data_IF_350191840467
#
_entry.id   IF_350191840467
#
_cell.length_a   1.000
_cell.length_b   1.000
_cell.length_c   1.000
_cell.angle_alpha   90.00
_cell.angle_beta   90.00
_cell.angle_gamma   90.00
#
_symmetry.space_group_name_H-M   'P 1'
#
loop_
_entity.id
_entity.type
_entity.pdbx_description
1 polymer ?
#
# COMPACT_ATOMS: atom_id res chain seq x y z
N UNK A 1 18.79 1.23 18.52
CA UNK A 1 19.59 -0.06 18.33
C UNK A 1 20.15 -1.16 17.23
N UNK A 2 21.31 -1.30 17.20
CA UNK A 2 22.34 -1.74 15.93
C UNK A 2 22.39 -3.28 16.08
N UNK A 3 22.57 -4.03 15.44
CA UNK A 3 23.14 -5.45 15.40
C UNK A 3 23.89 -5.77 14.28
N UNK A 4 24.50 -6.36 14.48
CA UNK A 4 25.42 -7.53 13.27
C UNK A 4 25.43 -8.53 13.35
N UNK A 5 24.93 -9.55 12.68
CA UNK A 5 25.77 -11.06 12.79
C UNK A 5 26.47 -11.04 11.46
N UNK A 6 27.38 -11.87 12.11
CA UNK A 6 28.52 -12.84 11.95
C UNK A 6 28.53 -13.82 11.62
N UNK A 7 28.48 -14.58 10.63
CA UNK A 7 28.85 -16.20 10.62
C UNK A 7 30.00 -16.81 10.56
N UNK A 8 30.20 -17.29 11.70
CA UNK A 8 31.97 -17.66 11.89
C UNK A 8 32.06 -19.11 11.02
N UNK A 9 30.82 -20.10 11.45
CA UNK A 9 31.00 -21.32 11.00
C UNK A 9 29.82 -21.59 10.46
N UNK A 10 29.03 -22.70 10.07
CA UNK A 10 28.01 -23.06 9.11
C UNK A 10 27.10 -23.29 10.11
N UNK A 11 27.68 -23.38 11.68
CA UNK A 11 26.64 -23.83 12.81
C UNK A 11 26.77 -22.86 13.65
N UNK A 12 27.34 -21.92 13.30
CA UNK A 12 28.16 -21.07 15.06
C UNK A 12 27.79 -19.58 14.35
N UNK A 13 27.14 -18.60 15.27
CA UNK A 13 26.99 -17.66 14.49
C UNK A 13 26.85 -16.29 15.78
N UNK A 14 28.16 -15.03 15.53
CA UNK A 14 28.23 -14.28 16.34
C UNK A 14 27.34 -13.02 16.41
N UNK A 15 26.65 -12.46 17.00
CA UNK A 15 25.75 -11.14 17.10
C UNK A 15 26.43 -10.35 18.43
N UNK A 16 26.44 -9.13 17.52
CA UNK A 16 27.18 -7.90 17.90
C UNK A 16 25.65 -7.13 18.06
N UNK A 17 25.03 -6.86 19.23
CA UNK A 17 24.25 -5.74 19.16
C UNK A 17 24.28 -4.43 20.06
N UNK A 18 24.23 -3.57 20.04
CA UNK A 18 24.40 -2.54 20.87
C UNK A 18 22.70 -1.11 20.80
N UNK A 19 22.38 -1.19 22.09
CA UNK A 19 21.63 0.09 22.15
C UNK A 19 22.49 1.10 22.95
N UNK A 20 21.75 2.78 22.52
CA UNK A 20 22.25 4.01 23.23
C UNK A 20 21.22 4.62 23.13
N UNK A 21 20.69 4.51 24.74
CA UNK A 21 19.60 5.71 25.04
C UNK A 21 19.91 7.10 25.39
N UNK A 22 19.26 8.55 25.18
CA UNK A 22 19.69 9.56 25.69
C UNK A 22 18.62 9.91 26.40
N UNK A 23 18.29 10.12 27.56
CA UNK A 23 17.01 10.85 28.16
C UNK A 23 18.06 12.30 29.04
N UNK A 24 17.06 13.07 29.38
CA UNK A 24 17.38 14.32 29.70
C UNK A 24 18.79 14.35 29.91
N UNK A 25 19.90 14.27 29.38
CA UNK A 25 21.58 14.81 28.84
C UNK A 25 22.25 13.93 29.65
N UNK A 26 21.27 12.32 30.57
CA UNK A 26 22.54 11.51 30.65
C UNK A 26 22.11 9.86 29.85
N UNK A 27 23.04 9.78 29.44
CA UNK A 27 23.59 8.64 28.14
C UNK A 27 23.30 7.26 28.83
N UNK A 28 22.71 6.19 28.14
CA UNK A 28 23.06 5.03 28.70
C UNK A 28 22.89 4.22 27.13
N UNK A 29 24.21 3.05 27.42
CA UNK A 29 24.17 2.88 26.55
C UNK A 29 24.65 0.72 27.23
N UNK A 30 24.14 0.31 26.39
CA UNK A 30 24.56 -1.64 26.91
C UNK A 30 25.29 -1.83 25.16
N UNK A 31 25.81 -2.71 25.22
CA UNK A 31 27.10 -3.97 24.70
C UNK A 31 26.47 -5.29 24.76
N UNK A 32 25.75 -6.08 23.73
CA UNK A 32 25.65 -7.51 24.02
C UNK A 32 26.26 -8.07 23.31
N UNK A 33 27.04 -9.18 23.05
CA UNK A 33 27.44 -10.32 22.75
C UNK A 33 26.90 -11.36 22.36
N UNK A 34 26.31 -11.88 21.58
CA UNK A 34 25.76 -13.20 21.62
C UNK A 34 26.54 -14.49 20.59
N UNK A 35 26.83 -15.27 20.87
CA UNK A 35 27.09 -16.75 20.54
C UNK A 35 26.12 -17.76 20.35
N UNK A 36 25.90 -17.66 18.97
CA UNK A 36 24.70 -18.84 18.65
C UNK A 36 25.39 -19.99 17.93
N UNK A 37 24.95 -21.22 18.42
CA UNK A 37 25.81 -22.58 17.94
C UNK A 37 24.21 -23.10 17.33
N UNK A 38 24.17 -23.56 16.09
CA UNK A 38 22.97 -24.70 15.71
C UNK A 38 23.58 -25.69 16.45
N UNK A 39 22.73 -26.69 17.06
CA UNK A 39 22.89 -28.12 17.83
C UNK A 39 22.34 -29.22 17.06
N UNK A 40 21.37 -29.15 16.48
CA UNK A 40 20.60 -30.14 16.09
C UNK A 40 19.64 -28.73 15.22
N UNK A 41 19.20 -29.76 14.04
CA UNK A 41 17.92 -29.45 12.88
C UNK A 41 16.55 -28.69 14.07
N UNK A 42 16.79 -29.22 14.89
CA UNK A 42 15.54 -29.15 16.03
C UNK A 42 15.72 -28.25 16.84
N UNK A 43 16.89 -27.53 16.98
CA UNK A 43 17.33 -26.73 18.29
C UNK A 43 18.40 -25.84 18.22
N UNK A 44 18.87 -24.78 18.83
CA UNK A 44 20.02 -23.97 18.89
C UNK A 44 20.11 -23.40 20.44
N UNK A 45 21.02 -23.01 20.92
CA UNK A 45 21.44 -22.65 21.77
C UNK A 45 22.32 -21.03 21.55
N UNK A 46 22.21 -20.48 22.65
CA UNK A 46 23.03 -18.86 22.31
C UNK A 46 23.31 -18.61 23.87
N UNK A 47 24.93 -18.16 23.50
CA UNK A 47 25.29 -17.74 25.62
C UNK A 47 25.25 -16.44 24.96
N UNK A 48 24.95 -15.57 25.82
CA UNK A 48 24.78 -13.95 25.77
C UNK A 48 25.52 -13.22 26.68
N UNK A 49 26.57 -12.38 26.44
CA UNK A 49 27.22 -11.30 27.07
C UNK A 49 27.32 -9.76 27.14
N UNK A 50 26.01 -9.40 27.78
CA UNK A 50 25.88 -8.07 28.60
C UNK A 50 26.63 -7.10 29.50
N UNK A 51 27.02 -6.13 28.75
CA UNK A 51 27.82 -4.64 29.57
C UNK A 51 27.56 -3.90 29.04
N UNK A 52 26.52 -3.11 30.30
CA UNK A 52 25.66 -2.01 30.57
C UNK A 52 25.81 -0.76 31.40
N UNK A 53 25.91 0.36 30.92
CA UNK A 53 26.51 1.72 32.33
C UNK A 53 25.54 1.37 33.39
N UNK A 54 24.08 0.90 33.47
CA UNK A 54 23.22 1.32 34.44
C UNK A 54 22.73 0.10 35.23
N UNK A 55 23.33 -1.48 34.12
CA UNK A 55 22.77 -2.53 34.48
C UNK A 55 23.69 -3.46 35.00
N UNK A 56 25.27 -3.52 34.80
CA UNK A 56 26.26 -4.04 35.37
C UNK A 56 26.20 -5.26 34.35
N UNK A 57 27.97 -6.04 34.30
CA UNK A 57 27.29 -7.08 33.34
C UNK A 57 26.40 -7.97 33.42
N UNK A 58 26.47 -8.88 32.17
CA UNK A 58 24.82 -9.75 32.27
C UNK A 58 25.44 -10.78 31.13
N UNK A 59 25.06 -11.98 31.85
CA UNK A 59 25.52 -13.46 31.34
C UNK A 59 24.31 -13.80 31.63
N UNK A 60 24.00 -14.56 30.07
CA UNK A 60 23.06 -14.66 29.73
C UNK A 60 23.12 -16.27 29.07
N UNK A 61 22.12 -17.59 28.91
CA UNK A 61 22.20 -18.31 28.20
C UNK A 61 20.97 -18.86 27.78
N UNK A 62 20.31 -18.98 26.58
CA UNK A 62 19.09 -19.17 25.98
C UNK A 62 19.76 -20.35 24.72
N UNK A 63 17.89 -20.99 25.29
CA UNK A 63 18.10 -22.15 24.43
C UNK A 63 16.65 -22.54 23.55
N UNK A 64 16.81 -22.61 22.55
CA UNK A 64 15.54 -22.82 21.81
C UNK A 64 15.88 -24.25 21.15
N UNK A 65 14.47 -25.40 21.22
CA UNK A 65 14.12 -26.44 20.81
C UNK A 65 12.92 -26.70 20.54
N UNK A 66 12.57 -27.37 19.14
CA UNK A 66 11.08 -27.91 19.02
C UNK A 66 11.24 -29.02 19.60
N UNK A 67 9.97 -29.20 20.22
CA UNK A 67 9.36 -30.30 21.21
C UNK A 67 8.56 -31.28 19.84
N UNK A 68 7.69 -30.46 19.53
CA UNK A 68 6.93 -31.56 18.38
C UNK A 68 6.78 -30.17 17.10
N UNK A 69 6.23 -30.82 15.77
CA UNK A 69 6.36 -30.03 14.58
C UNK A 69 5.09 -28.65 15.28
N UNK A 70 4.26 -28.99 15.87
CA UNK A 70 3.79 -28.03 16.46
C UNK A 70 3.82 -27.17 17.40
N UNK A 71 4.93 -27.23 18.32
CA UNK A 71 5.00 -27.02 19.55
C UNK A 71 6.72 -26.73 19.64
N UNK A 72 7.24 -25.28 20.00
CA UNK A 72 8.78 -25.08 20.43
C UNK A 72 8.94 -24.39 22.20
N UNK A 73 9.78 -25.05 22.38
CA UNK A 73 10.10 -23.99 23.63
C UNK A 73 11.99 -23.23 23.71
N UNK A 74 11.48 -22.21 24.25
CA UNK A 74 12.63 -20.92 24.67
C UNK A 74 12.98 -21.25 26.19
N UNK A 75 13.66 -21.45 26.46
CA UNK A 75 14.48 -21.13 27.87
C UNK A 75 15.63 -20.31 28.11
N UNK A 76 15.73 -19.19 28.93
CA UNK A 76 16.49 -18.32 28.82
C UNK A 76 16.76 -18.49 30.25
N UNK A 77 17.87 -18.28 30.57
CA UNK A 77 18.41 -18.27 32.11
C UNK A 77 19.11 -16.75 31.84
N UNK A 78 19.26 -16.23 32.82
CA UNK A 78 20.29 -14.61 33.19
C UNK A 78 20.75 -14.27 34.29
N UNK A 79 22.21 -14.44 34.76
CA UNK A 79 22.45 -13.25 35.68
C UNK A 79 22.96 -12.09 35.44
N UNK A 80 22.50 -11.33 35.82
CA UNK A 80 23.07 -10.02 35.98
C UNK A 80 23.39 -9.47 37.49
N UNK A 81 24.99 -9.24 37.28
CA UNK A 81 25.74 -8.53 38.10
C UNK A 81 25.79 -7.08 38.35
N UNK A 82 24.79 -6.86 39.47
CA UNK A 82 24.73 -4.80 39.49
C UNK A 82 25.73 -4.83 41.26
N UNK A 83 25.86 -3.43 41.60
CA UNK A 83 26.53 -3.21 42.43
C UNK A 83 25.55 -3.88 43.69
N UNK A 84 24.25 -3.54 43.78
CA UNK A 84 23.30 -4.05 45.09
C UNK A 84 23.41 -5.72 44.85
N UNK A 85 23.91 -6.72 44.34
CA UNK A 85 24.19 -8.07 44.23
C UNK A 85 23.50 -9.06 42.48
N UNK A 86 23.65 -10.01 43.09
CA UNK A 86 23.60 -10.74 41.74
C UNK A 86 22.22 -10.92 41.41
N UNK A 87 21.60 -10.65 40.44
CA UNK A 87 19.93 -10.72 40.45
C UNK A 87 19.80 -11.80 39.33
N UNK A 88 19.65 -13.42 39.31
CA UNK A 88 19.23 -14.37 38.45
C UNK A 88 17.49 -14.36 38.07
N UNK A 89 17.78 -14.36 36.83
CA UNK A 89 15.95 -14.56 35.81
C UNK A 89 16.39 -15.99 35.23
N UNK A 90 15.09 -16.74 35.24
CA UNK A 90 14.81 -17.75 34.34
C UNK A 90 13.18 -17.32 33.50
N UNK A 91 13.54 -17.29 31.96
CA UNK A 91 12.75 -16.90 31.17
C UNK A 91 12.17 -18.39 30.55
N UNK A 92 10.62 -18.74 30.84
CA UNK A 92 10.48 -20.04 29.24
C UNK A 92 9.52 -19.46 29.34
N UNK A 93 9.35 -20.04 27.79
CA UNK A 93 8.43 -19.41 26.62
C UNK A 93 8.26 -20.93 25.68
N UNK A 94 6.59 -21.52 26.50
CA UNK A 94 6.28 -22.99 25.70
C UNK A 94 5.57 -22.06 24.36
N UNK A 95 5.66 -22.23 23.37
CA UNK A 95 4.80 -21.80 22.20
C UNK A 95 4.37 -23.12 21.67
N UNK A 96 2.84 -22.74 20.95
CA UNK A 96 2.06 -24.35 20.60
C UNK A 96 1.35 -23.30 19.05
N UNK A 97 1.39 -23.24 17.86
CA UNK A 97 0.28 -23.99 16.98
C UNK A 97 -1.00 -24.35 17.56
N UNK A 98 -1.94 -23.90 17.52
CA UNK A 98 -3.15 -24.38 17.37
C UNK A 98 -3.80 -24.44 16.80
N UNK A 99 -3.71 -23.96 16.07
CA UNK A 99 -3.90 -23.80 14.02
C UNK A 99 -3.08 -22.99 12.98
N UNK A 100 -3.36 -23.33 12.10
CA UNK A 100 -2.61 -22.87 10.81
C UNK A 100 -2.43 -21.24 10.96
N UNK A 101 -3.27 -20.86 11.79
CA UNK A 101 -3.56 -19.28 11.73
C UNK A 101 -3.46 -19.18 13.09
N UNK A 102 -3.08 -19.48 13.85
CA UNK A 102 -3.38 -19.66 15.83
C UNK A 102 -2.11 -20.35 16.24
N UNK A 103 -1.50 -19.25 17.44
CA UNK A 103 -0.65 -19.59 17.95
C UNK A 103 -0.50 -19.49 19.52
N UNK A 104 -0.89 -20.02 20.25
CA UNK A 104 -0.68 -20.46 21.66
C UNK A 104 0.61 -19.79 22.62
N UNK A 105 0.89 -18.87 23.65
CA UNK A 105 2.36 -18.31 24.20
C UNK A 105 2.08 -18.63 25.26
N UNK A 106 2.85 -19.92 26.47
CA UNK A 106 2.50 -19.78 27.87
C UNK A 106 4.13 -18.98 28.03
N UNK A 107 4.36 -17.84 28.52
CA UNK A 107 5.68 -16.89 28.78
C UNK A 107 5.64 -17.41 30.49
N UNK A 108 6.64 -18.05 30.85
CA UNK A 108 7.03 -17.78 32.61
C UNK A 108 8.40 -17.22 32.71
N UNK A 109 8.11 -16.19 33.63
CA UNK A 109 9.11 -15.60 33.94
C UNK A 109 9.18 -15.44 35.64
N UNK A 110 10.71 -16.34 36.30
CA UNK A 110 11.43 -16.32 37.13
C UNK A 110 12.56 -15.81 37.93
N UNK A 111 12.49 -14.85 38.83
CA UNK A 111 13.43 -14.35 39.29
C UNK A 111 13.10 -12.44 40.18
N UNK A 112 13.52 -11.64 39.46
CA UNK A 112 12.98 -10.22 40.37
C UNK A 112 11.71 -9.96 40.49
N UNK A 113 11.42 -10.04 38.96
CA UNK A 113 9.83 -10.09 38.76
C UNK A 113 9.20 -11.42 38.08
N UNK A 114 8.40 -12.08 38.69
CA UNK A 114 7.81 -13.22 38.79
C UNK A 114 6.50 -13.19 38.12
N UNK A 115 6.36 -13.46 36.98
CA UNK A 115 5.13 -13.56 35.90
C UNK A 115 4.73 -14.71 35.13
N UNK A 116 3.54 -14.73 35.18
CA UNK A 116 3.36 -15.70 34.11
C UNK A 116 2.11 -15.04 33.19
N UNK A 117 2.58 -15.27 31.66
CA UNK A 117 1.43 -14.50 30.36
C UNK A 117 1.63 -15.44 29.86
N UNK A 118 -0.43 -15.82 30.08
CA UNK A 118 -0.67 -16.38 28.82
C UNK A 118 -1.68 -15.55 27.68
N UNK A 119 -0.66 -16.02 26.07
CA UNK A 119 -1.58 -15.63 25.07
C UNK A 119 -1.56 -16.12 24.07
N UNK A 120 -2.65 -15.29 23.15
CA UNK A 120 -2.93 -16.33 21.90
C UNK A 120 -2.94 -15.10 20.84
N UNK A 121 -2.55 -15.46 20.02
CA UNK A 121 -1.87 -14.71 18.63
C UNK A 121 -3.08 -15.61 17.34
N UNK A 122 -4.00 -14.51 16.92
CA UNK A 122 -4.96 -15.32 15.06
C UNK A 122 -4.35 -14.34 14.61
N UNK A 123 -3.56 -14.65 13.62
CA UNK A 123 -2.37 -13.99 12.60
C UNK A 123 -3.89 -14.20 11.18
N UNK A 124 -4.64 -13.69 10.66
CA UNK A 124 -5.17 -13.85 9.36
C UNK A 124 -5.19 -13.11 8.57
N UNK A 125 -5.43 -13.14 6.96
CA UNK A 125 -4.81 -11.99 5.79
C UNK A 125 -5.47 -10.68 6.37
N UNK A 126 -6.51 -10.88 6.29
CA UNK A 126 -7.44 -9.81 6.74
C UNK A 126 -7.69 -8.76 8.38
N UNK A 127 -7.32 -9.68 9.33
CA UNK A 127 -7.14 -9.64 10.48
C UNK A 127 -5.79 -10.07 11.32
N UNK A 128 -5.58 -9.37 12.65
CA UNK A 128 -4.52 -10.05 13.99
C UNK A 128 -5.18 -9.56 14.93
N UNK A 129 -5.78 -10.82 15.71
CA UNK A 129 -6.42 -10.88 17.12
C UNK A 129 -5.26 -11.20 17.70
N UNK A 130 -5.20 -10.75 19.25
CA UNK A 130 -4.01 -10.98 20.30
C UNK A 130 -4.84 -10.73 21.23
N UNK A 131 -5.33 -11.69 22.48
CA UNK A 131 -5.21 -12.01 23.60
C UNK A 131 -4.46 -12.31 24.72
N UNK A 132 -3.81 -11.72 25.71
CA UNK A 132 -3.12 -12.12 26.70
C UNK A 132 -3.36 -11.78 28.06
N UNK A 133 -3.20 -12.36 28.71
CA UNK A 133 -3.50 -12.46 30.04
C UNK A 133 -1.97 -12.54 31.14
N UNK A 134 -1.38 -12.13 31.63
CA UNK A 134 -0.66 -11.64 32.72
C UNK A 134 -1.11 -11.77 33.90
N UNK A 135 -0.31 -13.38 34.80
CA UNK A 135 -0.50 -12.84 36.37
C UNK A 135 0.91 -12.73 36.69
N UNK A 136 1.19 -11.69 37.89
CA UNK A 136 2.25 -11.66 37.98
C UNK A 136 2.07 -10.43 39.00
N UNK A 137 3.32 -10.02 39.76
CA UNK A 137 3.87 -9.56 41.33
C UNK A 137 5.16 -8.47 40.87
N UNK A 138 4.58 -7.27 40.85
CA UNK A 138 3.21 -6.29 40.89
C UNK A 138 2.31 -6.01 39.63
N UNK A 139 2.74 -6.54 38.41
CA UNK A 139 1.89 -6.04 37.44
C UNK A 139 1.10 -7.72 36.79
N UNK A 140 -0.16 -7.47 36.99
CA UNK A 140 -1.44 -8.18 36.59
C UNK A 140 -2.40 -7.67 35.93
N UNK A 141 -2.37 -8.35 34.72
CA UNK A 141 -3.41 -7.37 33.32
C UNK A 141 -3.72 -8.42 32.66
N UNK A 142 -4.96 -8.34 31.89
CA UNK A 142 -5.68 -8.53 31.06
C UNK A 142 -5.53 -7.64 29.83
N UNK A 143 -5.10 -8.20 28.53
CA UNK A 143 -4.96 -7.59 27.33
C UNK A 143 -5.67 -8.32 25.86
N UNK A 144 -6.90 -6.98 25.45
CA UNK A 144 -7.31 -7.58 23.93
C UNK A 144 -6.98 -6.56 22.78
N UNK A 145 -6.45 -6.78 22.16
CA UNK A 145 -6.06 -6.08 21.06
C UNK A 145 -6.48 -6.55 19.28
N UNK A 146 -7.68 -6.33 18.98
CA UNK A 146 -7.72 -6.39 17.70
C UNK A 146 -7.68 -5.49 16.65
N UNK A 147 -6.62 -6.04 15.55
CA UNK A 147 -6.42 -5.06 14.34
C UNK A 147 -6.79 -5.51 13.23
N UNK A 148 -7.42 -4.69 12.32
CA UNK A 148 -7.71 -5.19 11.35
C UNK A 148 -7.16 -4.68 9.76
N UNK A 149 -6.36 -5.25 8.85
CA UNK A 149 -6.00 -5.36 7.90
C UNK A 149 -6.66 -5.00 6.34
N UNK A 150 -6.86 -3.46 6.29
CA UNK A 150 -7.52 -3.53 4.83
C UNK A 150 -6.39 -4.20 3.60
N UNK A 151 -7.04 -4.51 2.46
CA UNK A 151 -6.27 -5.38 1.33
C UNK A 151 -6.63 -4.13 0.13
N UNK A 152 -5.88 -2.88 0.46
CA UNK A 152 -6.11 -1.79 -0.31
C UNK A 152 -4.27 -1.56 -0.61
N UNK A 153 -4.01 -1.02 -1.70
CA UNK A 153 -2.93 -0.53 -2.10
C UNK A 153 -2.20 0.51 -1.06
N UNK A 154 -2.80 0.63 -0.27
CA UNK A 154 -2.09 1.79 0.75
C UNK A 154 -2.13 0.75 2.12
N UNK A 155 -2.23 -0.24 2.26
CA UNK A 155 -2.33 -1.42 3.37
C UNK A 155 -2.48 -0.82 4.65
N UNK A 156 -3.76 -0.07 4.65
CA UNK A 156 -4.46 0.71 5.92
C UNK A 156 -4.98 -0.47 7.05
N UNK A 157 -4.17 0.29 8.05
CA UNK A 157 -4.54 -1.21 9.42
C UNK A 157 -5.65 -0.32 10.47
N UNK A 158 -6.60 -0.47 10.77
CA UNK A 158 -7.15 0.07 12.62
C UNK A 158 -6.94 -1.39 13.25
N UNK A 159 -6.37 -0.18 14.37
CA UNK A 159 -6.01 -1.11 16.03
C UNK A 159 -6.89 -0.76 16.77
N UNK A 160 -7.32 -1.52 17.79
CA UNK A 160 -8.36 -1.61 18.83
C UNK A 160 -7.58 -2.33 19.89
N UNK A 161 -7.21 -1.34 21.44
CA UNK A 161 -6.93 -2.61 21.84
C UNK A 161 -7.36 -2.00 23.83
N UNK A 162 -7.65 -3.22 24.21
CA UNK A 162 -8.10 -2.51 25.69
C UNK A 162 -6.76 -3.45 26.43
N UNK A 163 -6.42 -2.99 27.52
CA UNK A 163 -5.55 -3.72 28.34
C UNK A 163 -6.16 -2.97 30.04
N UNK A 164 -6.56 -3.97 30.60
CA UNK A 164 -6.77 -3.90 31.89
C UNK A 164 -5.95 -4.77 33.37
N UNK A 165 -6.04 -4.03 34.26
CA UNK A 165 -4.71 -4.53 34.82
C UNK A 165 -5.01 -3.78 36.71
N UNK A 166 -4.45 -4.37 36.96
CA UNK A 166 -4.22 -4.04 38.94
C UNK A 166 -3.99 -2.17 38.81
N UNK A 167 -3.24 -1.69 37.79
CA UNK A 167 -2.72 -0.62 37.91
C UNK A 167 -3.61 0.09 36.66
N UNK A 168 -5.05 0.03 36.43
CA UNK A 168 -5.99 0.23 35.74
C UNK A 168 -5.94 0.09 34.58
N UNK A 169 -7.28 0.55 33.90
CA UNK A 169 -7.42 0.31 32.41
C UNK A 169 -6.85 1.44 31.34
N UNK A 170 -6.50 0.52 30.14
CA UNK A 170 -5.95 2.03 28.82
C UNK A 170 -6.42 1.00 27.78
N UNK A 171 -7.54 1.58 27.15
CA UNK A 171 -8.03 1.75 25.52
C UNK A 171 -7.08 2.59 24.79
N UNK A 172 -6.72 1.82 23.81
CA UNK A 172 -5.69 2.21 22.60
C UNK A 172 -6.47 2.20 21.57
N UNK A 173 -6.65 2.92 21.09
CA UNK A 173 -7.73 3.11 19.40
C UNK A 173 -6.76 3.84 18.56
N UNK A 174 -6.55 2.93 17.34
CA UNK A 174 -5.37 4.07 16.12
C UNK A 174 -5.44 3.31 14.70
N UNK A 175 -5.03 4.44 14.15
CA UNK A 175 -5.31 4.11 12.71
C UNK A 175 -3.63 3.96 12.43
N UNK A 176 -3.27 2.70 11.53
CA UNK A 176 -1.83 3.01 10.80
C UNK A 176 -1.85 3.12 8.93
N UNK A 177 -1.27 3.65 7.88
CA UNK A 177 -1.68 3.96 6.78
C UNK A 177 0.06 3.77 6.14
N UNK A 178 0.11 3.64 5.10
CA UNK A 178 1.55 3.24 4.28
C UNK A 178 1.42 4.60 3.75
N UNK A 179 2.30 5.52 3.53
CA UNK A 179 1.84 7.01 2.78
C UNK A 179 3.22 6.25 1.17
N UNK A 180 4.32 5.99 1.76
CA UNK A 180 5.17 5.39 0.83
C UNK A 180 5.52 3.99 0.62
N UNK A 181 6.22 3.68 -0.37
CA UNK A 181 7.16 2.12 -0.50
C UNK A 181 7.75 1.71 1.17
N UNK A 182 8.41 2.78 1.43
CA UNK A 182 9.48 2.84 2.94
C UNK A 182 8.92 3.27 4.18
N UNK A 183 7.80 3.95 3.72
CA UNK A 183 6.71 4.94 5.18
C UNK A 183 5.68 4.29 5.46
N UNK A 184 5.66 4.30 6.63
CA UNK A 184 4.05 3.91 7.54
C UNK A 184 3.91 5.27 8.62
N UNK A 185 2.78 5.79 8.67
CA UNK A 185 1.73 6.77 9.72
C UNK A 185 1.06 5.55 10.43
N UNK A 186 1.49 6.02 11.30
CA UNK A 186 0.33 5.70 12.39
C UNK A 186 -0.20 7.02 13.06
N UNK A 187 -1.24 6.89 13.82
CA UNK A 187 -1.50 8.04 14.57
C UNK A 187 -2.82 6.88 16.25
N UNK A 188 -1.76 6.73 16.86
CA UNK A 188 -3.28 6.13 18.36
C UNK A 188 -3.16 6.73 19.42
N UNK A 189 -4.88 6.69 19.81
CA UNK A 189 -5.24 7.59 21.08
C UNK A 189 -4.82 5.96 21.96
N UNK A 190 -4.28 6.76 23.21
CA UNK A 190 -4.51 5.59 23.88
C UNK A 190 -5.08 6.81 25.27
N UNK A 191 -6.03 6.25 26.13
CA UNK A 191 -7.02 6.78 26.89
C UNK A 191 -6.87 5.63 28.04
N UNK A 192 -6.62 6.05 29.41
CA UNK A 192 -6.60 5.20 30.65
C UNK A 192 -6.16 5.90 31.79
N UNK A 193 -6.21 5.26 32.95
CA UNK A 193 -6.12 5.10 33.91
C UNK A 193 -4.94 4.95 35.08
N UNK A 194 -3.25 5.62 35.14
CA UNK A 194 -3.29 6.56 35.27
C UNK A 194 -3.10 7.31 34.73
N UNK A 195 -2.30 7.10 33.11
CA UNK A 195 -1.47 7.70 32.40
C UNK A 195 -2.70 8.63 31.55
N UNK A 196 -3.83 9.18 31.55
CA UNK A 196 -5.16 10.13 31.27
C UNK A 196 -4.84 9.78 29.44
N UNK A 197 -4.69 11.04 29.17
CA UNK A 197 -4.81 10.78 27.67
C UNK A 197 -3.99 11.56 26.75
N UNK A 198 -3.52 10.54 26.00
CA UNK A 198 -2.23 10.81 25.12
C UNK A 198 -2.07 10.43 23.23
N UNK A 199 -2.06 11.08 22.57
CA UNK A 199 -2.04 10.83 21.43
C UNK A 199 -0.23 10.26 20.71
N UNK A 200 -0.21 9.27 20.28
CA UNK A 200 0.66 8.71 20.12
C UNK A 200 1.31 8.58 18.37
N UNK A 201 2.06 9.64 18.10
CA UNK A 201 2.47 9.47 16.31
C UNK A 201 3.41 8.57 16.09
N UNK A 202 3.43 7.55 15.28
CA UNK A 202 3.97 6.88 15.01
C UNK A 202 4.58 6.85 13.98
N UNK A 203 5.82 7.23 13.03
CA UNK A 203 6.48 7.06 11.80
C UNK A 203 7.72 6.10 11.39
N UNK A 204 7.14 4.86 10.57
CA UNK A 204 8.15 3.86 10.47
C UNK A 204 8.63 4.19 9.11
N UNK A 205 10.02 4.56 9.02
CA UNK A 205 10.40 4.88 7.71
C UNK A 205 11.43 3.60 7.60
N UNK A 206 11.91 2.90 6.53
CA UNK A 206 12.52 1.68 6.79
C UNK A 206 12.92 0.60 8.19
N UNK A 207 13.96 1.18 8.25
CA UNK A 207 14.83 0.73 9.78
C UNK A 207 14.28 1.67 10.84
N UNK A 208 13.98 2.82 10.74
CA UNK A 208 13.82 3.69 11.34
C UNK A 208 12.51 3.78 12.32
N UNK A 209 12.16 4.00 13.46
CA UNK A 209 10.87 4.18 13.84
C UNK A 209 10.70 5.51 14.66
N UNK A 210 10.19 6.70 14.01
CA UNK A 210 9.98 7.81 15.07
C UNK A 210 8.79 7.78 15.47
N UNK A 211 8.80 8.35 17.32
CA UNK A 211 7.65 7.68 17.80
C UNK A 211 7.39 9.42 18.08
N UNK A 212 6.40 10.18 18.24
CA UNK A 212 6.50 11.33 19.35
C UNK A 212 4.90 11.11 20.20
N UNK A 213 4.99 10.83 21.21
CA UNK A 213 4.21 11.23 22.24
C UNK A 213 3.70 12.91 23.00
N UNK A 214 2.37 12.67 22.30
CA UNK A 214 1.99 13.90 22.75
C UNK A 214 1.00 13.46 23.80
N UNK A 215 1.66 14.20 24.78
CA UNK A 215 0.67 14.10 26.06
C UNK A 215 -0.20 14.96 26.24
N UNK A 216 -1.87 14.74 26.54
CA UNK A 216 -2.70 15.64 26.61
C UNK A 216 -2.98 16.38 27.54
N UNK A 217 -3.58 15.16 28.45
CA UNK A 217 -4.02 15.49 29.92
C UNK A 217 -3.76 14.17 30.73
N UNK A 218 -3.11 14.16 32.06
CA UNK A 218 -3.39 13.33 33.01
C UNK A 218 -4.34 12.74 33.82
N UNK A 219 -5.97 13.57 33.38
CA UNK A 219 -7.09 13.19 33.81
C UNK A 219 -7.96 12.79 32.04
N UNK A 220 -8.90 11.71 33.05
CA UNK A 220 -9.90 11.42 31.68
C UNK A 220 -11.01 12.29 31.28
N UNK A 221 -10.21 13.57 30.33
CA UNK A 221 -11.35 14.81 30.07
C UNK A 221 -12.11 14.29 28.91
N UNK A 222 -13.57 14.25 28.55
CA UNK A 222 -13.98 13.86 27.45
C UNK A 222 -13.65 14.68 26.02
N UNK A 223 -13.51 15.46 26.68
CA UNK A 223 -13.11 17.25 25.57
C UNK A 223 -11.57 16.49 25.01
N UNK A 224 -10.61 16.12 25.71
CA UNK A 224 -9.16 16.27 25.43
C UNK A 224 -9.08 14.50 24.29
N UNK A 225 -10.06 13.44 25.07
CA UNK A 225 -10.61 12.27 23.98
C UNK A 225 -10.96 13.19 22.51
N UNK A 226 -11.56 13.74 22.27
CA UNK A 226 -12.46 14.44 21.25
C UNK A 226 -11.03 15.05 20.55
N UNK A 227 -10.66 15.91 20.77
CA UNK A 227 -9.29 16.69 20.27
C UNK A 227 -8.35 15.59 19.46
N UNK A 228 -7.98 14.45 21.02
CA UNK A 228 -6.80 13.64 19.99
C UNK A 228 -7.37 12.90 19.21
N UNK A 229 -9.00 12.62 18.93
CA UNK A 229 -9.73 11.80 17.78
C UNK A 229 -10.01 12.58 16.41
N UNK A 230 -10.58 13.73 16.64
CA UNK A 230 -10.68 14.73 15.41
C UNK A 230 -9.49 15.94 15.31
N UNK A 231 -9.08 15.96 15.54
CA UNK A 231 -7.98 16.95 15.15
C UNK A 231 -6.75 16.44 14.32
N UNK A 232 -6.22 14.89 14.57
CA UNK A 232 -5.42 13.98 13.52
C UNK A 232 -6.17 13.54 12.33
N UNK A 233 -7.39 13.23 12.57
CA UNK A 233 -8.44 13.14 11.54
C UNK A 233 -8.62 14.52 10.24
N UNK A 234 -9.04 15.43 10.66
CA UNK A 234 -9.14 16.83 10.26
C UNK A 234 -7.96 17.19 9.67
N UNK A 235 -6.80 16.89 10.26
CA UNK A 235 -5.25 17.48 10.08
C UNK A 235 -4.88 16.39 8.67
N UNK A 236 -5.28 15.38 8.55
CA UNK A 236 -5.05 14.64 7.52
C UNK A 236 -5.99 14.67 6.53
N UNK A 237 -7.20 14.96 6.29
CA UNK A 237 -7.87 15.02 5.78
C UNK A 237 -7.63 16.42 4.74
N UNK A 238 -7.46 17.45 5.59
CA UNK A 238 -6.76 18.80 5.17
C UNK A 238 -5.18 18.87 4.12
N UNK A 239 -4.44 18.04 4.94
CA UNK A 239 -3.22 17.58 4.24
C UNK A 239 -3.93 16.70 2.92
N UNK A 240 -4.76 15.60 3.07
CA UNK A 240 -4.77 15.02 1.79
C UNK A 240 -5.08 16.18 0.64
N UNK A 241 -6.28 16.80 1.15
CA UNK A 241 -6.77 17.71 -0.07
C UNK A 241 -6.49 18.82 0.01
N UNK A 242 -5.50 19.83 0.26
CA UNK A 242 -4.96 20.87 0.08
C UNK A 242 -3.18 20.72 -0.05
N UNK A 243 -2.99 19.53 -0.16
CA UNK A 243 -1.32 19.01 -0.49
C UNK A 243 -1.11 18.09 -1.17
N UNK A 244 -1.62 16.94 -1.02
CA UNK A 244 -1.10 16.16 -1.55
C UNK A 244 -1.59 15.63 -2.94
N UNK A 245 -3.34 15.94 -3.13
CA UNK A 245 -4.06 15.56 -4.27
C UNK A 245 -3.41 16.87 -5.41
N UNK A 246 -3.11 17.68 -4.80
CA UNK A 246 -2.80 19.00 -6.30
C UNK A 246 -1.12 18.28 -6.52
N UNK A 247 -0.19 18.46 -5.31
CA UNK A 247 1.34 17.60 -5.63
C UNK A 247 0.58 16.32 -6.52
N UNK A 248 0.40 15.76 -6.29
CA UNK A 248 -0.33 14.49 -7.33
C UNK A 248 -0.58 15.12 -8.91
N UNK A 249 -1.74 15.36 -9.03
CA UNK A 249 -1.87 16.21 -10.15
C UNK A 249 -1.21 17.05 -11.10
N UNK A 250 -0.26 17.90 -10.33
CA UNK A 250 0.67 18.50 -11.15
C UNK A 250 2.15 17.46 -11.23
N UNK A 251 2.18 16.53 -10.71
CA UNK A 251 3.03 15.50 -11.19
C UNK A 251 2.85 14.82 -12.44
N UNK A 252 1.55 14.23 -12.20
CA UNK A 252 0.63 13.63 -13.26
C UNK A 252 0.63 14.42 -14.24
N UNK A 253 0.68 15.75 -14.54
CA UNK A 253 0.38 16.79 -15.90
C UNK A 253 2.08 17.22 -15.96
N UNK A 254 3.11 17.39 -15.17
CA UNK A 254 4.80 17.72 -15.43
C UNK A 254 4.72 16.09 -16.33
N UNK A 255 4.77 14.88 -16.12
CA UNK A 255 4.91 13.36 -16.33
C UNK A 255 4.31 13.50 -17.79
N UNK A 256 3.10 13.84 -17.61
CA UNK A 256 2.27 14.03 -19.66
C UNK A 256 3.13 15.01 -20.35
N UNK A 257 3.51 16.11 -19.77
CA UNK A 257 4.25 17.37 -20.70
C UNK A 257 5.58 16.87 -20.70
N UNK A 258 6.22 16.17 -20.08
CA UNK A 258 7.52 15.62 -20.89
C UNK A 258 7.19 14.00 -21.59
N UNK A 259 6.43 13.18 -21.58
CA UNK A 259 5.83 12.43 -22.67
C UNK A 259 5.39 12.90 -23.80
N UNK A 260 4.97 14.25 -23.96
CA UNK A 260 4.88 14.98 -24.84
C UNK A 260 5.59 15.57 -25.94
N UNK A 261 6.83 16.11 -25.19
CA UNK A 261 7.84 16.88 -25.46
C UNK A 261 8.48 15.45 -26.57
N UNK A 262 9.12 13.87 -25.85
CA UNK A 262 9.86 13.02 -26.14
C UNK A 262 8.99 12.59 -27.45
N UNK A 263 7.77 13.00 -27.23
CA UNK A 263 6.85 12.08 -28.77
C UNK A 263 6.77 13.24 -29.65
N UNK A 264 6.78 14.10 -29.31
CA UNK A 264 6.31 15.62 -30.23
C UNK A 264 7.23 14.88 -31.58
N UNK A 265 8.85 14.70 -32.16
CA UNK A 265 9.46 14.20 -32.98
C UNK A 265 8.71 13.16 -33.98
N UNK A 266 8.06 12.02 -32.93
CA UNK A 266 7.34 10.52 -33.48
C UNK A 266 6.38 11.16 -33.86
N UNK A 267 5.32 12.29 -33.03
CA UNK A 267 4.00 12.50 -33.73
C UNK A 267 4.11 13.04 -35.29
N UNK A 268 4.80 14.02 -35.30
CA UNK A 268 5.37 14.99 -36.81
C UNK A 268 5.57 13.64 -37.67
N UNK A 269 6.56 12.81 -37.48
CA UNK A 269 6.87 12.08 -38.18
C UNK A 269 5.44 10.83 -38.93
N UNK A 270 4.82 10.49 -37.27
CA UNK A 270 3.77 9.78 -38.26
C UNK A 270 2.39 10.44 -38.50
N UNK A 271 2.27 11.63 -38.32
CA UNK A 271 1.19 12.41 -38.92
C UNK A 271 1.64 12.73 -40.86
N UNK A 272 2.77 12.86 -41.28
CA UNK A 272 2.82 12.94 -42.43
C UNK A 272 2.74 11.41 -43.16
N UNK A 273 3.31 10.41 -42.75
CA UNK A 273 2.81 9.12 -42.85
C UNK A 273 1.23 9.08 -43.14
N UNK A 274 1.00 9.51 -42.09
CA UNK A 274 -0.50 9.20 -41.53
C UNK A 274 -1.22 10.07 -43.00
N UNK A 275 -0.86 11.07 -43.67
CA UNK A 275 -1.17 12.51 -44.42
C UNK A 275 -0.98 11.75 -45.34
N UNK A 276 0.31 11.42 -46.18
CA UNK A 276 0.68 10.51 -47.26
C UNK A 276 -0.22 9.28 -47.64
N UNK A 277 -0.84 8.52 -46.63
CA UNK A 277 -1.16 7.20 -46.62
C UNK A 277 -3.18 7.81 -47.30
N UNK A 278 -3.08 8.61 -46.80
CA UNK A 278 -5.01 9.35 -46.56
C UNK A 278 -5.03 9.92 -47.84
N UNK A 279 -4.09 10.23 -48.86
CA UNK A 279 -3.48 11.15 -50.14
C UNK A 279 -3.89 9.53 -51.37
N UNK A 280 -2.91 8.80 -50.66
CA UNK A 280 -2.93 7.25 -51.42
C UNK A 280 -4.25 6.77 -51.76
N UNK A 281 -5.15 6.52 -50.63
CA UNK A 281 -6.61 6.02 -50.43
C UNK A 281 -8.11 6.68 -51.18
N UNK A 282 -7.50 7.85 -51.68
CA UNK A 282 -8.40 9.32 -51.37
C UNK A 282 -8.82 8.05 -53.21
N UNK A 283 -8.56 7.87 -54.23
CA UNK A 283 -9.02 7.05 -55.23
C UNK A 283 -9.47 6.16 -55.10
N UNK A 284 -9.23 5.12 -54.31
CA UNK A 284 -10.22 3.95 -53.47
C UNK A 284 -10.98 3.94 -53.21
N UNK A 285 -11.48 4.99 -51.99
CA UNK A 285 -12.59 5.17 -51.56
C UNK A 285 -13.31 6.09 -52.53
N UNK A 286 -13.15 6.46 -52.88
CA UNK A 286 -14.23 7.20 -54.19
C UNK A 286 -14.68 5.71 -54.76
N UNK A 287 -14.16 4.82 -55.59
CA UNK A 287 -14.79 3.61 -56.27
C UNK A 287 -15.62 3.22 -54.29
N UNK A 288 -15.44 3.01 -53.62
CA UNK A 288 -16.10 2.20 -52.01
C UNK A 288 -17.01 2.92 -51.77
N UNK A 289 -17.51 4.54 -51.90
CA UNK A 289 -18.45 5.00 -51.92
C UNK A 289 -19.13 4.93 -53.08
N UNK A 290 -19.24 5.14 -54.27
CA UNK A 290 -19.92 4.37 -55.40
C UNK A 290 -20.59 3.17 -55.29
N UNK A 291 -19.77 2.09 -55.08
CA UNK A 291 -20.09 1.07 -55.05
C UNK A 291 -21.20 0.57 -54.17
N UNK A 292 -20.71 1.51 -52.50
CA UNK A 292 -21.98 1.08 -51.96
C UNK A 292 -23.24 2.30 -51.60
N UNK A 293 -22.78 3.57 -52.36
CA UNK A 293 -24.65 4.27 -52.70
C UNK A 293 -24.65 3.34 -53.60
N UNK A 294 -24.86 2.73 -54.91
CA UNK A 294 -25.87 2.03 -55.67
C UNK A 294 -26.46 0.79 -54.74
N UNK A 295 -25.91 0.97 -53.60
CA UNK A 295 -26.35 -0.67 -52.68
C UNK A 295 -27.38 -0.39 -51.83
N UNK A 296 -27.49 1.17 -51.43
CA UNK A 296 -27.28 2.15 -50.06
C UNK A 296 -27.08 1.33 -48.91
N UNK A 297 -25.77 0.91 -48.80
CA UNK A 297 -24.68 0.58 -48.33
C UNK A 297 -24.45 1.23 -46.67
N UNK A 298 -22.90 0.90 -46.28
CA UNK A 298 -22.63 1.45 -45.49
C UNK A 298 -21.35 3.00 -46.25
N UNK A 299 -21.99 4.28 -45.20
CA UNK A 299 -21.12 5.15 -45.59
C UNK A 299 -20.99 6.02 -44.58
N UNK A 300 -19.77 6.20 -44.40
CA UNK A 300 -19.06 6.80 -43.22
C UNK A 300 -18.71 8.83 -43.85
N UNK A 301 -19.79 9.34 -42.84
CA UNK A 301 -19.92 10.82 -43.56
C UNK A 301 -18.81 11.38 -42.33
N UNK A 302 -18.65 11.62 -41.09
CA UNK A 302 -17.79 12.21 -40.08
C UNK A 302 -17.05 11.34 -39.56
N UNK A 303 -15.77 10.49 -39.03
CA UNK A 303 -14.75 10.37 -37.78
C UNK A 303 -14.05 11.09 -37.57
N UNK A 304 -13.96 10.84 -36.46
CA UNK A 304 -12.89 11.61 -35.66
C UNK A 304 -12.40 10.77 -34.45
N UNK A 305 -10.64 10.99 -34.49
CA UNK A 305 -10.48 10.25 -33.67
C UNK A 305 -9.14 11.09 -32.69
N UNK A 306 -9.32 10.70 -31.55
CA UNK A 306 -8.51 11.74 -30.33
C UNK A 306 -9.13 11.60 -28.92
N UNK A 307 -8.55 12.88 -28.37
CA UNK A 307 -9.39 13.20 -27.01
C UNK A 307 -10.43 14.19 -26.99
N UNK A 308 -11.36 13.62 -26.94
CA UNK A 308 -12.51 14.84 -27.07
C UNK A 308 -13.00 15.23 -25.65
N UNK A 309 -12.87 16.99 -25.88
CA UNK A 309 -13.77 17.37 -24.19
C UNK A 309 -14.81 17.08 -23.94
N UNK A 310 -15.18 16.34 -22.83
CA UNK A 310 -16.80 16.11 -22.26
C UNK A 310 -17.14 17.79 -21.82
N UNK A 311 -18.00 18.17 -22.08
CA UNK A 311 -18.64 19.67 -21.33
C UNK A 311 -18.18 19.66 -20.10
N UNK A 312 -17.97 18.76 -19.28
CA UNK A 312 -17.51 19.18 -17.47
C UNK A 312 -16.43 19.76 -17.41
N UNK A 313 -15.37 19.38 -18.44
CA UNK A 313 -13.29 19.91 -18.62
C UNK A 313 -13.42 20.98 -19.30
N UNK A 314 -13.28 22.43 -17.92
CA UNK A 314 -12.55 23.33 -18.06
C UNK A 314 -12.31 24.06 -19.60
N UNK A 315 -12.99 25.11 -19.94
CA UNK A 315 -13.38 25.96 -21.30
C UNK A 315 -11.45 26.42 -22.00
N UNK A 316 -10.51 25.68 -21.57
CA UNK A 316 -9.08 25.49 -22.32
C UNK A 316 -8.57 24.84 -22.83
N UNK A 317 -9.45 23.49 -22.65
CA UNK A 317 -8.60 22.17 -23.36
C UNK A 317 -9.08 22.23 -24.83
N UNK A 318 -8.18 23.06 -25.70
CA UNK A 318 -8.70 22.29 -27.41
C UNK A 318 -8.91 21.52 -27.63
N UNK A 319 -9.75 20.49 -28.31
CA UNK A 319 -9.85 19.25 -29.01
C UNK A 319 -8.93 18.91 -29.98
N UNK A 320 -8.01 18.33 -29.45
CA UNK A 320 -7.26 17.11 -30.29
C UNK A 320 -7.28 15.79 -30.87
N UNK A 321 -8.25 16.07 -31.82
CA UNK A 321 -8.60 15.34 -32.54
C UNK A 321 -7.94 14.80 -34.54
N UNK A 322 -8.14 14.37 -34.59
CA UNK A 322 -7.49 13.89 -36.26
C UNK A 322 -9.10 13.57 -37.02
N UNK A 323 -8.82 13.86 -38.11
CA UNK A 323 -10.62 13.62 -39.23
C UNK A 323 -9.25 12.19 -39.67
N UNK A 324 -10.68 11.32 -39.69
CA UNK A 324 -10.04 9.70 -39.95
C UNK A 324 -11.29 9.11 -40.98
N UNK A 325 -12.21 10.14 -41.31
CA UNK A 325 -13.51 9.86 -42.52
C UNK A 325 -12.83 8.28 -43.69
N UNK A 326 -11.45 8.95 -44.36
CA UNK A 326 -11.15 8.87 -45.67
C UNK A 326 -10.40 7.19 -45.23
N UNK A 327 -9.22 7.14 -44.19
CA UNK A 327 -8.95 6.02 -43.68
C UNK A 327 -10.12 4.99 -43.33
N UNK A 328 -10.94 5.17 -42.61
CA UNK A 328 -11.99 4.41 -42.12
C UNK A 328 -13.19 3.89 -43.29
N UNK A 329 -13.46 5.01 -44.23
CA UNK A 329 -13.82 4.61 -45.37
C UNK A 329 -13.60 3.57 -46.45
N UNK A 330 -12.32 3.54 -46.44
CA UNK A 330 -10.69 2.61 -47.29
C UNK A 330 -11.47 1.02 -46.51
N UNK A 331 -11.52 1.31 -44.99
CA UNK A 331 -11.93 -0.24 -44.57
C UNK A 331 -13.06 -1.25 -44.75
N UNK A 332 -14.08 -0.11 -44.97
CA UNK A 332 -15.41 -0.75 -45.08
C UNK A 332 -15.32 -1.87 -46.61
N UNK A 333 -15.96 -2.72 -46.12
CA UNK A 333 -16.04 -4.19 -47.03
C UNK A 333 -17.67 -4.66 -46.60
N UNK A 334 -18.18 -5.20 -47.97
CA UNK A 334 -19.70 -5.65 -48.17
C UNK A 334 -20.71 -4.88 -47.09
N UNK A 335 -20.60 -3.54 -47.47
CA UNK A 335 -21.22 -2.78 -46.40
C UNK A 335 -21.24 -3.05 -44.49
N UNK A 336 -19.96 -3.27 -44.53
CA UNK A 336 -19.77 -3.83 -42.57
C UNK A 336 -17.97 -3.02 -42.57
N UNK A 337 -17.99 -2.70 -41.30
CA UNK A 337 -16.80 -1.73 -40.87
C UNK A 337 -16.45 -2.68 -39.59
N UNK A 338 -15.33 -3.93 -39.38
CA UNK A 338 -15.14 -4.68 -38.74
C UNK A 338 -13.58 -3.77 -37.91
N UNK A 339 -13.52 -3.55 -36.77
CA UNK A 339 -12.32 -2.86 -36.16
C UNK A 339 -11.83 -4.30 -34.98
N UNK A 340 -10.72 -4.66 -34.74
CA UNK A 340 -9.81 -5.49 -34.04
C UNK A 340 -9.65 -4.64 -32.82
N UNK A 341 -9.20 -5.33 -31.39
CA UNK A 341 -9.38 -4.86 -30.10
C UNK A 341 -7.55 -4.63 -30.09
N UNK A 342 -7.18 -3.78 -31.27
CA UNK A 342 -5.69 -3.04 -31.55
C UNK A 342 -5.73 -1.76 -31.24
N UNK A 343 -5.00 -1.34 -30.69
CA UNK A 343 -4.73 0.42 -31.00
C UNK A 343 -5.13 1.08 -32.13
N UNK A 344 -6.13 1.70 -32.39
CA UNK A 344 -6.86 2.58 -33.53
C UNK A 344 -5.98 3.36 -33.84
N UNK A 345 -4.81 4.05 -33.46
CA UNK A 345 -3.83 4.70 -33.76
C UNK A 345 -2.35 3.83 -34.99
N UNK A 346 -2.60 2.51 -34.59
CA UNK A 346 -2.04 1.90 -35.69
C UNK A 346 -2.40 1.02 -36.77
N UNK A 347 -3.62 2.24 -37.16
CA UNK A 347 -4.30 2.04 -38.50
C UNK A 347 -3.66 2.60 -39.91
N UNK A 348 -3.47 2.07 -40.50
CA UNK A 348 -3.50 3.52 -41.91
C UNK A 348 -4.13 4.44 -42.08
N UNK A 349 -3.22 5.64 -41.99
CA UNK A 349 -4.30 7.08 -42.32
C UNK A 349 -4.23 7.74 -40.70
N UNK A 350 -3.86 6.16 -39.60
CA UNK A 350 -4.21 6.72 -38.28
C UNK A 350 -3.43 7.36 -37.56
N UNK A 351 -3.08 8.26 -36.84
CA UNK A 351 -1.80 8.82 -35.98
C UNK A 351 -2.50 9.48 -34.49
N UNK A 352 -1.36 9.07 -33.31
CA UNK A 352 -1.84 9.43 -32.43
C UNK A 352 -1.73 10.98 -31.79
N UNK A 353 -2.68 11.81 -32.10
CA UNK A 353 -2.90 13.45 -31.91
C UNK A 353 -3.12 13.41 -30.36
N UNK A 354 -2.96 12.67 -29.10
CA UNK A 354 -2.41 12.91 -27.53
C UNK A 354 -2.35 11.87 -27.18
N UNK A 355 -0.49 11.61 -26.84
CA UNK A 355 0.34 10.36 -26.56
C UNK A 355 -0.03 10.42 -24.92
N UNK A 356 -0.42 9.44 -24.34
CA UNK A 356 -0.30 8.94 -22.61
C UNK A 356 -1.85 9.58 -21.90
N UNK A 357 -2.79 9.92 -23.10
CA UNK A 357 -3.99 10.91 -22.69
C UNK A 357 -4.65 9.72 -22.96
N UNK A 358 -6.29 9.60 -22.59
CA UNK A 358 -7.45 8.80 -22.92
C UNK A 358 -8.04 9.36 -24.50
N UNK A 359 -8.27 8.29 -25.37
CA UNK A 359 -8.39 8.34 -26.95
C UNK A 359 -10.04 7.91 -26.72
N UNK A 360 -10.80 7.94 -27.97
CA UNK A 360 -11.85 7.70 -28.31
C UNK A 360 -11.98 8.11 -30.14
N UNK A 361 -13.06 7.07 -30.62
CA UNK A 361 -12.96 7.17 -32.05
C UNK A 361 -14.47 7.50 -31.79
N UNK A 362 -15.29 8.48 -32.26
CA UNK A 362 -16.41 8.87 -32.76
C UNK A 362 -16.52 8.58 -34.35
N UNK A 363 -17.45 8.05 -34.55
CA UNK A 363 -18.30 8.14 -36.29
C UNK A 363 -19.41 7.77 -36.28
N UNK A 364 -19.89 9.16 -37.27
CA UNK A 364 -20.74 9.10 -37.82
C UNK A 364 -21.32 8.57 -39.29
N UNK A 365 -22.35 7.68 -39.33
CA UNK A 365 -22.10 7.16 -40.63
C UNK A 365 -23.71 6.89 -40.89
N UNK A 366 -24.03 6.64 -42.43
CA UNK A 366 -25.22 6.36 -42.93
C UNK A 366 -25.04 5.09 -43.36
N UNK A 367 -26.08 4.28 -42.93
CA UNK A 367 -27.14 2.72 -43.69
C UNK A 367 -28.31 2.96 -43.90
N UNK A 368 -28.55 2.35 -45.11
CA UNK A 368 -29.74 1.88 -45.34
C UNK A 368 -30.21 3.30 -45.59
N UNK A 369 -30.15 4.76 -45.96
CA UNK A 369 -30.46 5.79 -45.80
C UNK A 369 -30.70 6.47 -44.41
N UNK A 370 -30.28 6.22 -43.29
CA UNK A 370 -30.57 6.15 -41.76
C UNK A 370 -29.40 6.50 -41.38
N UNK A 371 -29.11 7.73 -40.29
CA UNK A 371 -28.23 8.02 -39.61
C UNK A 371 -27.93 7.12 -38.33
N UNK A 372 -26.53 7.28 -37.87
CA UNK A 372 -26.01 6.44 -36.62
C UNK A 372 -24.60 7.34 -36.25
N UNK A 373 -24.34 7.59 -35.05
CA UNK A 373 -23.38 7.86 -34.32
C UNK A 373 -22.86 6.57 -32.83
N UNK A 374 -21.77 6.28 -33.23
CA UNK A 374 -20.94 5.73 -32.54
C UNK A 374 -19.80 6.40 -31.47
N UNK A 375 -19.66 6.06 -30.40
CA UNK A 375 -18.08 6.98 -29.83
C UNK A 375 -17.75 5.34 -29.42
N UNK A 376 -16.47 5.04 -29.49
CA UNK A 376 -16.09 3.66 -29.21
C UNK A 376 -14.35 3.70 -28.81
N UNK A 377 -13.84 3.35 -27.30
CA UNK A 377 -12.56 3.74 -26.48
C UNK A 377 -11.43 3.28 -27.94
N UNK A 378 -10.32 3.54 -27.68
CA UNK A 378 -8.81 3.29 -28.52
C UNK A 378 -8.96 1.50 -28.80
N UNK A 379 -9.07 0.68 -27.86
CA UNK A 379 -8.79 -0.60 -27.86
C UNK A 379 -9.75 -1.14 -27.79
N UNK A 380 -10.99 -0.75 -27.74
CA UNK A 380 -12.42 -1.61 -28.07
C UNK A 380 -12.84 -1.60 -29.35
N UNK A 381 -12.74 -3.00 -29.82
CA UNK A 381 -13.72 -3.49 -30.89
C UNK A 381 -14.92 -2.71 -31.40
N UNK A 382 -14.66 -2.23 -32.92
CA UNK A 382 -16.06 -2.01 -33.52
C UNK A 382 -16.41 -2.06 -34.56
N UNK A 383 -17.45 -2.47 -34.18
CA UNK A 383 -18.47 -3.43 -35.33
C UNK A 383 -19.64 -2.92 -36.03
N UNK A 384 -19.79 -2.23 -36.91
CA UNK A 384 -20.72 -1.39 -37.43
C UNK A 384 -21.07 -2.13 -38.99
N UNK A 385 -22.60 -1.91 -39.63
CA UNK A 385 -23.70 -1.19 -38.37
C UNK A 385 -24.33 -1.99 -37.72
N UNK A 386 -24.76 -1.39 -36.54
CA UNK A 386 -25.67 -1.93 -34.96
C UNK A 386 -26.53 -0.83 -35.07
N UNK A 387 -28.16 -1.29 -34.92
CA UNK A 387 -29.31 -0.89 -34.91
C UNK A 387 -29.40 0.20 -33.83
N UNK A 388 -28.51 -0.04 -32.22
CA UNK A 388 -28.45 0.51 -31.18
C UNK A 388 -27.40 1.89 -31.65
N UNK A 389 -26.82 2.47 -32.86
CA UNK A 389 -26.66 3.85 -32.86
C UNK A 389 -27.06 4.37 -33.94
N UNK A 390 -28.09 4.02 -33.92
CA UNK A 390 -29.48 4.86 -34.69
C UNK A 390 -29.41 6.04 -33.99
N UNK A 391 -29.14 7.31 -34.91
CA UNK A 391 -29.97 8.41 -34.38
C UNK A 391 -30.95 8.40 -34.86
N UNK A 392 -32.15 8.41 -34.05
CA UNK A 392 -33.56 9.21 -34.20
C UNK A 392 -33.77 10.19 -34.60
N UNK A 393 -34.25 10.94 -36.11
CA UNK A 393 -34.21 11.77 -36.20
C UNK A 393 -35.41 12.54 -35.38
N UNK A 394 -35.80 12.42 -33.95
CA UNK A 394 -37.02 13.34 -33.42
C UNK A 394 -37.08 15.12 -34.24
N UNK A 395 -37.68 14.83 -34.52
CA UNK A 395 -38.59 16.49 -34.74
C UNK A 395 -38.14 17.51 -34.01
#
# INVERSE_FOLDING_TARGET
SQSIEAPLTTKDTAILSGSLSTHNGNGGGTINLALRRVTSAKGWGEVELGAGDTHGPLFGMKIFRNLTPRCFVTAQCGLQFSSRGVRPGVTTVLARHLDKNTMGYLQWRWGVQSSMNTSIVRDTKSSHFTFAVQLGIPHTFMMMSYQYKFQDEDQTKIKGSVKSGFFGTVVEYGAERKISRHSVVGATVSVGVPQGVSLKIKLNRASQTYFFPIHLTDQLLPSAVFYATVGPLVFYLAIQQLVIRPYVRTQKEQDLEKQRESSASDIARKKQEAEAAVLLMQESVRRIIEAEESRMGLIILNAWYGKFVTDNSRKHERAKVIDVTVPLQCLVKDSKLILTEASKSGLPGFYDPCVGEEKSLKVLYQFRGVMHQVLSGDTEPLRIPKQSHRIDADT
#
